data_IF_078704346742
#
_entry.id   IF_078704346742
#
_cell.length_a   1.000
_cell.length_b   1.000
_cell.length_c   1.000
_cell.angle_alpha   90.00
_cell.angle_beta   90.00
_cell.angle_gamma   90.00
#
_symmetry.space_group_name_H-M   'P 1'
#
loop_
_entity.id
_entity.type
_entity.pdbx_description
1 polymer ?
#
# COMPACT_ATOMS: atom_id res chain seq x y z
N UNK A 1 49.28 -72.41 -2.32
CA UNK A 1 50.60 -73.05 -1.38
C UNK A 1 50.64 -72.13 -0.43
N UNK A 2 50.11 -72.69 0.63
CA UNK A 2 51.15 -72.61 2.10
C UNK A 2 51.10 -71.03 2.40
N UNK A 3 51.08 -70.45 3.42
CA UNK A 3 50.41 -70.80 4.74
C UNK A 3 51.24 -70.07 6.03
N UNK A 4 50.24 -69.89 7.18
CA UNK A 4 50.33 -69.93 8.50
C UNK A 4 50.73 -68.60 9.00
N UNK A 5 50.19 -68.07 9.98
CA UNK A 5 49.69 -68.67 11.21
C UNK A 5 51.22 -67.54 11.78
N UNK A 6 50.79 -66.65 13.09
CA UNK A 6 50.19 -66.82 14.16
C UNK A 6 49.98 -65.57 15.53
N UNK A 7 49.16 -65.13 15.96
CA UNK A 7 49.05 -64.91 17.86
C UNK A 7 49.87 -64.10 18.25
N UNK A 8 48.94 -63.33 19.06
CA UNK A 8 49.00 -63.25 20.59
C UNK A 8 49.66 -61.56 21.05
N UNK A 9 49.74 -60.77 21.76
CA UNK A 9 49.14 -60.60 23.05
C UNK A 9 48.43 -58.94 23.03
N UNK A 10 47.52 -59.23 24.29
CA UNK A 10 46.93 -58.26 24.81
C UNK A 10 47.70 -57.28 25.74
N UNK A 11 47.78 -56.14 25.75
CA UNK A 11 47.55 -55.44 27.11
C UNK A 11 46.61 -54.06 26.72
N UNK A 12 46.22 -54.08 28.42
CA UNK A 12 44.87 -53.12 28.27
C UNK A 12 45.80 -52.09 28.75
N UNK A 13 45.29 -50.59 28.05
CA UNK A 13 46.13 -49.52 28.73
C UNK A 13 44.71 -48.71 28.94
N UNK A 14 44.09 -48.38 30.56
CA UNK A 14 42.98 -47.38 30.72
C UNK A 14 43.53 -46.09 30.14
N UNK A 15 42.59 -45.52 28.90
CA UNK A 15 42.51 -43.77 28.66
C UNK A 15 41.36 -43.52 29.67
N UNK A 16 41.16 -41.81 29.93
CA UNK A 16 40.54 -41.48 30.68
C UNK A 16 39.65 -40.66 29.49
N UNK A 17 38.30 -40.45 30.33
CA UNK A 17 37.00 -39.82 29.29
C UNK A 17 37.38 -38.24 29.75
N UNK A 18 37.69 -37.89 28.58
CA UNK A 18 37.32 -36.43 28.40
C UNK A 18 36.32 -35.83 27.65
N UNK A 19 35.40 -35.67 28.70
CA UNK A 19 34.17 -34.88 27.93
C UNK A 19 34.32 -33.45 27.34
N UNK A 20 34.27 -33.28 25.90
CA UNK A 20 34.55 -31.71 25.75
C UNK A 20 33.23 -31.01 26.00
N UNK A 21 33.51 -30.13 26.82
CA UNK A 21 32.53 -29.27 26.83
C UNK A 21 32.36 -28.73 25.74
N UNK A 22 31.02 -28.05 24.88
CA UNK A 22 30.56 -27.83 23.80
C UNK A 22 30.08 -26.09 24.48
N UNK A 23 31.61 -25.20 24.15
CA UNK A 23 30.98 -23.78 24.45
C UNK A 23 30.64 -23.45 22.62
N UNK A 24 29.12 -23.29 23.07
CA UNK A 24 28.28 -23.35 22.23
C UNK A 24 28.47 -21.13 21.90
N UNK A 25 29.61 -21.12 20.45
CA UNK A 25 29.19 -20.05 20.16
C UNK A 25 28.07 -19.98 19.43
N UNK A 26 27.10 -18.77 19.71
CA UNK A 26 26.22 -18.32 19.14
C UNK A 26 26.32 -17.78 17.97
N UNK A 27 26.47 -18.58 16.96
CA UNK A 27 26.58 -17.75 15.58
C UNK A 27 25.60 -17.20 15.42
N UNK A 28 25.23 -15.75 14.93
CA UNK A 28 24.11 -15.02 14.37
C UNK A 28 24.38 -15.17 13.11
N UNK A 29 24.06 -16.18 12.60
CA UNK A 29 23.53 -17.14 11.03
C UNK A 29 23.59 -15.84 10.11
N UNK A 30 24.22 -15.41 9.12
CA UNK A 30 24.08 -14.34 8.44
C UNK A 30 23.61 -15.54 7.72
N UNK A 31 22.03 -14.90 7.12
CA UNK A 31 21.14 -15.86 6.80
C UNK A 31 21.57 -15.63 5.27
N UNK A 32 22.79 -16.21 4.35
CA UNK A 32 22.80 -16.33 2.92
C UNK A 32 22.12 -17.41 2.19
N UNK A 33 21.67 -16.90 1.50
CA UNK A 33 21.29 -18.01 0.43
C UNK A 33 19.66 -19.09 0.51
N UNK A 34 19.19 -18.51 1.73
CA UNK A 34 17.51 -19.27 1.58
C UNK A 34 16.81 -18.46 -0.24
N UNK A 35 16.61 -19.15 -1.14
CA UNK A 35 16.13 -18.28 -2.02
C UNK A 35 14.60 -17.24 -1.77
N UNK A 36 14.32 -16.51 -2.14
CA UNK A 36 13.39 -14.95 -1.83
C UNK A 36 12.26 -16.02 -2.32
N UNK A 37 12.27 -16.89 -2.25
CA UNK A 37 10.69 -17.73 -2.39
C UNK A 37 9.92 -18.76 -0.63
N UNK A 38 11.05 -18.40 -0.20
CA UNK A 38 10.51 -19.79 1.04
C UNK A 38 10.45 -18.84 2.71
N UNK A 39 10.17 -17.22 2.51
CA UNK A 39 9.78 -16.48 3.50
C UNK A 39 8.61 -17.26 4.03
N UNK A 40 8.34 -17.37 5.50
CA UNK A 40 6.89 -18.38 6.20
C UNK A 40 6.08 -16.99 6.31
N UNK A 41 4.94 -17.07 5.92
CA UNK A 41 3.56 -15.88 6.29
C UNK A 41 3.39 -16.55 7.66
N UNK A 42 3.00 -15.19 8.73
CA UNK A 42 2.41 -15.62 9.73
C UNK A 42 1.04 -16.15 9.75
N UNK A 43 0.55 -17.43 10.71
CA UNK A 43 -0.32 -17.65 10.43
C UNK A 43 -1.80 -16.94 10.19
N UNK A 44 -3.13 -16.90 9.34
CA UNK A 44 -3.83 -16.03 9.11
C UNK A 44 -3.37 -15.20 8.39
N UNK A 45 -2.16 -14.83 8.03
CA UNK A 45 -1.77 -13.38 7.16
C UNK A 45 -1.62 -13.66 5.56
N UNK A 46 -1.95 -13.05 4.44
CA UNK A 46 -0.89 -13.38 3.42
C UNK A 46 -1.05 -12.09 2.62
N UNK A 47 0.08 -11.92 2.19
CA UNK A 47 0.70 -10.95 1.53
C UNK A 47 0.93 -10.93 0.17
N UNK A 48 0.56 -10.16 -1.00
CA UNK A 48 1.00 -10.25 -2.14
C UNK A 48 1.83 -8.66 -2.49
N UNK A 49 2.69 -8.89 -3.47
CA UNK A 49 3.17 -7.18 -4.10
C UNK A 49 2.75 -7.27 -5.44
N UNK A 50 2.35 -6.93 -6.23
CA UNK A 50 2.22 -6.70 -7.76
C UNK A 50 3.51 -6.91 -9.00
N UNK A 51 4.75 -6.56 -7.99
CA UNK A 51 5.89 -6.27 -8.70
C UNK A 51 6.95 -7.34 -8.01
N UNK A 52 7.06 -8.10 -7.00
CA UNK A 52 7.99 -8.44 -6.53
C UNK A 52 9.12 -9.67 -7.67
N UNK A 53 9.87 -10.05 -7.30
CA UNK A 53 10.49 -11.13 -8.15
C UNK A 53 10.01 -12.40 -8.21
N UNK A 54 9.52 -12.95 -7.17
CA UNK A 54 9.42 -14.56 -6.94
C UNK A 54 7.94 -14.65 -7.60
N UNK A 55 6.44 -14.08 -7.97
CA UNK A 55 5.82 -13.98 -8.58
C UNK A 55 5.83 -14.01 -9.71
N UNK A 56 4.90 -14.78 -10.80
CA UNK A 56 4.90 -14.67 -12.45
C UNK A 56 3.36 -14.98 -12.75
N UNK A 57 3.04 -14.00 -13.68
CA UNK A 57 1.26 -13.99 -14.02
C UNK A 57 1.76 -13.39 -15.39
N UNK A 58 0.56 -14.05 -15.95
CA UNK A 58 0.15 -13.58 -17.69
C UNK A 58 -0.55 -12.39 -17.24
N UNK A 59 -0.22 -10.58 -18.26
CA UNK A 59 -0.84 -9.86 -17.81
C UNK A 59 -2.40 -10.15 -18.23
N UNK A 60 -3.69 -9.58 -18.21
CA UNK A 60 -4.81 -9.89 -18.73
C UNK A 60 -4.93 -8.64 -19.39
N UNK A 61 -4.00 -7.39 -19.76
CA UNK A 61 -4.34 -6.68 -20.65
C UNK A 61 -3.56 -6.63 -21.85
N UNK A 62 -2.43 -7.50 -21.73
CA UNK A 62 -1.87 -7.43 -22.78
C UNK A 62 -0.93 -8.68 -23.60
N UNK A 63 -1.61 -9.87 -22.18
CA UNK A 63 -0.95 -11.30 -22.67
C UNK A 63 0.49 -11.51 -22.14
N UNK A 64 1.24 -10.68 -22.07
CA UNK A 64 2.60 -10.68 -21.50
C UNK A 64 2.77 -10.94 -20.31
N UNK A 65 3.79 -12.54 -20.23
CA UNK A 65 4.48 -12.70 -19.10
C UNK A 65 5.07 -11.49 -18.00
N UNK A 66 4.68 -11.17 -16.35
CA UNK A 66 5.04 -10.55 -15.85
C UNK A 66 5.40 -10.89 -14.40
N UNK A 67 6.44 -10.44 -13.77
CA UNK A 67 6.97 -10.73 -12.38
C UNK A 67 6.27 -10.49 -11.66
N UNK A 68 5.78 -10.35 -10.13
CA UNK A 68 4.88 -10.42 -9.17
C UNK A 68 3.61 -10.94 -9.32
N UNK A 69 2.45 -10.44 -8.14
CA UNK A 69 1.49 -11.59 -7.88
C UNK A 69 0.52 -10.59 -8.31
N UNK A 70 -0.18 -11.15 -9.10
CA UNK A 70 -1.65 -11.35 -10.08
C UNK A 70 -2.57 -10.37 -8.67
N UNK A 71 -2.79 -9.07 -8.22
CA UNK A 71 -3.83 -8.42 -7.43
C UNK A 71 -5.01 -9.30 -7.45
N UNK A 72 -5.20 -8.75 -9.33
CA UNK A 72 -7.07 -8.57 -9.06
C UNK A 72 -7.04 -10.20 -8.73
N UNK A 73 -6.68 -11.41 -9.41
CA UNK A 73 -6.73 -12.49 -9.19
C UNK A 73 -7.24 -13.09 -7.55
N UNK A 74 -6.25 -12.36 -6.78
CA UNK A 74 -6.45 -12.63 -5.18
C UNK A 74 -7.59 -11.96 -4.68
N UNK A 75 -8.04 -11.26 -5.45
CA UNK A 75 -9.11 -10.25 -4.61
C UNK A 75 -10.54 -10.70 -5.39
N UNK A 76 -10.70 -11.40 -6.59
CA UNK A 76 -11.55 -12.38 -7.13
C UNK A 76 -11.57 -13.63 -6.68
N UNK A 77 -10.61 -14.36 -6.26
CA UNK A 77 -10.94 -15.74 -5.37
C UNK A 77 -11.07 -15.48 -4.26
N UNK A 78 -11.22 -14.51 -3.34
CA UNK A 78 -11.36 -14.04 -1.97
C UNK A 78 -13.41 -14.25 -2.50
N UNK A 79 -13.81 -13.03 -3.10
CA UNK A 79 -15.08 -12.80 -3.11
C UNK A 79 -15.70 -13.72 -4.13
N UNK A 80 -14.99 -14.49 -4.74
CA UNK A 80 -15.62 -15.83 -5.18
C UNK A 80 -15.75 -16.67 -4.27
N UNK A 81 -15.05 -16.77 -3.17
CA UNK A 81 -14.74 -17.78 -2.04
C UNK A 81 -16.25 -17.39 -0.61
N UNK A 82 -17.18 -16.06 -0.80
CA UNK A 82 -17.35 -15.38 -0.17
C UNK A 82 -19.27 -16.28 -0.16
N UNK A 83 -19.64 -16.28 1.30
CA UNK A 83 -21.38 -17.23 1.36
C UNK A 83 -22.29 -16.60 1.99
N UNK A 84 -21.80 -15.14 2.97
CA UNK A 84 -22.94 -14.57 2.95
C UNK A 84 -22.55 -13.18 3.26
N UNK A 85 -21.28 -12.27 2.90
CA UNK A 85 -21.26 -11.02 2.58
C UNK A 85 -19.69 -10.68 2.48
N UNK A 86 -19.88 -10.01 1.23
CA UNK A 86 -18.51 -8.84 0.88
C UNK A 86 -19.14 -7.38 1.12
N UNK A 87 -18.28 -6.89 1.80
CA UNK A 87 -17.99 -5.32 1.95
C UNK A 87 -17.07 -4.75 1.83
N UNK A 88 -17.49 -3.79 0.66
CA UNK A 88 -16.23 -2.99 -0.07
C UNK A 88 -16.20 -1.83 -0.22
N UNK A 89 -15.32 -1.03 0.86
CA UNK A 89 -14.56 0.41 0.40
C UNK A 89 -13.19 0.66 0.05
N UNK A 90 -14.10 1.46 -1.25
CA UNK A 90 -12.72 1.68 -2.34
C UNK A 90 -13.11 2.96 -2.83
N UNK A 91 -11.92 3.40 -3.15
CA UNK A 91 -11.56 4.73 -3.67
C UNK A 91 -11.83 4.96 -4.92
N UNK A 92 -10.83 3.58 -5.91
CA UNK A 92 -11.05 3.77 -6.94
C UNK A 92 -11.26 2.31 -7.98
N UNK A 93 -12.80 1.99 -8.50
CA UNK A 93 -12.60 0.54 -9.18
C UNK A 93 -12.97 0.91 -10.54
N UNK A 94 -12.18 0.08 -11.24
CA UNK A 94 -12.38 0.35 -12.83
C UNK A 94 -11.24 -1.25 -13.54
N UNK A 95 -11.73 -2.47 -12.51
CA UNK A 95 -11.62 -3.65 -12.94
C UNK A 95 -12.60 -4.70 -13.33
N UNK A 96 -12.90 -4.66 -14.50
CA UNK A 96 -14.82 -5.24 -15.08
C UNK A 96 -14.79 -6.62 -14.26
N UNK A 97 -13.64 -7.43 -13.83
CA UNK A 97 -13.39 -8.55 -13.64
C UNK A 97 -13.49 -9.14 -12.28
N UNK A 98 -13.71 -7.79 -11.68
CA UNK A 98 -13.92 -7.76 -9.78
C UNK A 98 -15.20 -7.40 -10.06
N UNK A 99 -15.63 -6.90 -10.63
CA UNK A 99 -17.08 -6.50 -10.81
C UNK A 99 -18.01 -7.60 -10.88
N UNK A 100 -17.27 -8.71 -11.89
CA UNK A 100 -18.20 -9.58 -12.44
C UNK A 100 -17.78 -10.62 -11.14
N UNK A 101 -17.24 -10.39 -10.44
CA UNK A 101 -16.81 -10.99 -9.09
C UNK A 101 -17.84 -11.09 -8.61
N UNK A 102 -18.13 -9.74 -7.70
CA UNK A 102 -19.12 -9.28 -7.03
C UNK A 102 -20.67 -9.44 -7.01
N UNK A 103 -20.75 -9.96 -9.01
CA UNK A 103 -22.01 -9.98 -9.45
C UNK A 103 -22.27 -11.40 -9.01
N UNK A 104 -21.43 -12.11 -9.46
CA UNK A 104 -21.99 -13.92 -9.55
C UNK A 104 -21.83 -14.08 -7.84
N UNK A 105 -21.54 -13.19 -7.21
CA UNK A 105 -21.20 -13.59 -5.50
C UNK A 105 -22.82 -12.95 -4.97
N UNK A 106 -23.46 -11.75 -5.41
CA UNK A 106 -24.84 -11.46 -5.10
C UNK A 106 -25.87 -12.96 -6.11
N UNK A 107 -25.42 -13.42 -7.02
CA UNK A 107 -26.26 -14.17 -7.79
C UNK A 107 -26.26 -15.85 -7.18
N UNK A 108 -25.75 -15.60 -6.36
CA UNK A 108 -25.30 -16.60 -5.41
C UNK A 108 -25.94 -16.81 -4.23
N UNK A 109 -26.39 -15.29 -3.79
CA UNK A 109 -27.29 -14.97 -2.05
C UNK A 109 -26.35 -14.54 -1.35
N UNK A 110 -24.97 -14.20 -1.88
CA UNK A 110 -23.70 -12.94 -1.24
C UNK A 110 -24.44 -11.80 -0.93
N UNK A 111 -24.49 -11.26 0.18
CA UNK A 111 -24.67 -9.63 0.43
C UNK A 111 -23.97 -8.85 0.00
N UNK A 112 -24.04 -8.24 -1.09
CA UNK A 112 -22.57 -6.97 -1.53
C UNK A 112 -23.27 -6.05 -1.23
N UNK A 113 -21.82 -5.04 -0.81
CA UNK A 113 -22.53 -3.57 -0.43
C UNK A 113 -20.73 -2.81 -1.37
N UNK A 114 -21.33 -1.80 -1.44
CA UNK A 114 -20.37 -1.28 -2.11
C UNK A 114 -20.12 0.39 -1.55
N UNK A 115 -19.32 0.77 -0.98
CA UNK A 115 -18.73 2.62 -0.66
C UNK A 115 -18.03 3.07 -1.53
N UNK A 116 -17.91 4.17 -3.05
CA UNK A 116 -17.02 4.79 -3.37
C UNK A 116 -17.06 6.28 -3.10
N UNK A 117 -15.50 6.49 -3.69
CA UNK A 117 -15.19 7.95 -3.61
C UNK A 117 -15.61 8.14 -4.75
N UNK A 118 -16.88 9.92 -4.64
CA UNK A 118 -17.35 10.53 -5.24
C UNK A 118 -16.98 10.55 -6.88
N UNK A 119 -15.66 11.06 -6.99
CA UNK A 119 -14.99 11.32 -8.48
C UNK A 119 -15.04 10.16 -8.97
N UNK A 120 -15.04 8.86 -8.54
CA UNK A 120 -14.79 7.92 -9.42
C UNK A 120 -16.06 6.65 -9.18
N UNK A 121 -17.06 7.41 -8.52
CA UNK A 121 -18.64 6.65 -8.59
C UNK A 121 -19.25 6.65 -10.01
N UNK A 122 -19.13 7.29 -11.01
CA UNK A 122 -20.10 7.61 -12.04
C UNK A 122 -19.01 6.64 -13.35
N UNK A 123 -20.18 5.67 -13.88
CA UNK A 123 -19.54 5.03 -15.42
C UNK A 123 -18.66 5.88 -16.32
N UNK A 124 -17.57 5.59 -16.11
CA UNK A 124 -16.85 6.25 -17.29
C UNK A 124 -17.34 6.11 -18.75
N UNK A 125 -18.17 4.90 -19.27
CA UNK A 125 -19.16 5.45 -19.84
C UNK A 125 -20.16 6.06 -20.57
N UNK A 126 -20.21 6.41 -19.57
CA UNK A 126 -21.24 7.70 -19.60
C UNK A 126 -20.93 8.86 -19.41
N UNK A 127 -19.51 9.55 -19.13
CA UNK A 127 -18.81 10.74 -19.07
C UNK A 127 -18.14 11.26 -20.46
N UNK A 128 -18.75 12.59 -20.62
CA UNK A 128 -18.70 12.91 -22.35
C UNK A 128 -17.49 13.51 -22.27
N UNK A 129 -15.77 13.27 -22.56
CA UNK A 129 -14.60 13.69 -22.55
C UNK A 129 -14.70 15.08 -22.77
N UNK A 130 -15.84 16.34 -23.46
CA UNK A 130 -15.52 17.83 -23.12
C UNK A 130 -15.42 17.94 -21.37
N UNK A 131 -16.83 17.09 -20.72
CA UNK A 131 -16.64 17.82 -19.21
C UNK A 131 -15.61 17.31 -18.36
N UNK A 132 -14.65 16.61 -19.03
CA UNK A 132 -13.72 16.21 -18.08
C UNK A 132 -12.43 17.20 -18.00
N UNK A 133 -12.02 17.00 -16.60
CA UNK A 133 -10.16 17.78 -16.68
C UNK A 133 -9.35 17.06 -17.19
N UNK A 134 -8.24 17.43 -17.45
CA UNK A 134 -7.29 17.39 -18.61
C UNK A 134 -6.93 15.83 -17.67
N UNK A 135 -6.52 15.47 -16.19
CA UNK A 135 -6.18 14.20 -16.01
C UNK A 135 -7.58 13.42 -15.91
N UNK A 136 -8.49 14.08 -15.85
CA UNK A 136 -10.04 12.59 -16.17
C UNK A 136 -9.71 12.02 -17.35
N UNK A 137 -9.84 13.14 -18.76
CA UNK A 137 -9.71 12.70 -19.83
C UNK A 137 -8.91 11.86 -20.40
N UNK A 138 -7.49 12.05 -19.59
CA UNK A 138 -6.62 10.36 -19.73
C UNK A 138 -6.91 9.59 -19.09
N UNK A 139 -7.27 9.14 -17.81
CA UNK A 139 -7.59 8.37 -17.31
C UNK A 139 -9.03 7.61 -18.20
N UNK A 140 -9.80 8.33 -18.55
CA UNK A 140 -11.12 8.35 -19.42
C UNK A 140 -10.44 7.72 -20.65
N UNK A 141 -9.45 7.91 -21.35
CA UNK A 141 -8.93 7.54 -22.53
C UNK A 141 -8.12 6.04 -22.60
N UNK A 142 -7.69 5.79 -21.41
CA UNK A 142 -7.01 4.72 -20.69
C UNK A 142 -8.10 3.66 -20.62
N UNK A 143 -9.70 4.01 -19.95
CA UNK A 143 -10.65 2.77 -19.78
C UNK A 143 -10.89 2.29 -21.33
N UNK A 144 -10.99 3.18 -22.02
CA UNK A 144 -11.39 3.25 -23.99
C UNK A 144 -10.95 2.12 -24.40
N UNK A 145 -9.48 2.46 -24.40
CA UNK A 145 -8.36 1.31 -24.27
C UNK A 145 -8.70 -0.34 -24.29
N UNK A 146 -8.76 0.02 -22.92
CA UNK A 146 -8.84 -1.23 -22.38
C UNK A 146 -9.89 -1.91 -22.37
N UNK A 147 -11.39 -1.15 -22.79
CA UNK A 147 -12.64 -1.81 -22.68
C UNK A 147 -12.89 -1.92 -24.48
N UNK A 148 -11.75 -1.68 -25.41
CA UNK A 148 -11.71 -2.49 -27.02
C UNK A 148 -11.13 -3.75 -26.94
N UNK A 149 -11.77 -4.61 -26.83
CA UNK A 149 -11.46 -5.50 -26.23
C UNK A 149 -11.46 -6.26 -28.37
N UNK A 150 -11.24 -6.27 -28.93
CA UNK A 150 -11.22 -6.61 -30.72
C UNK A 150 -10.25 -6.03 -31.25
N UNK A 151 -9.52 -4.21 -30.77
CA UNK A 151 -8.83 -3.16 -30.67
C UNK A 151 -8.92 -2.82 -32.34
N UNK A 152 -9.94 -2.53 -32.55
CA UNK A 152 -10.36 -1.95 -33.67
C UNK A 152 -10.48 -0.31 -33.62
N UNK A 153 -10.32 0.10 -32.80
CA UNK A 153 -10.65 1.45 -32.25
C UNK A 153 -11.97 2.06 -32.05
N UNK A 154 -12.57 1.38 -32.30
CA UNK A 154 -14.22 1.40 -31.83
C UNK A 154 -14.84 0.58 -30.79
N UNK A 155 -15.99 1.35 -30.03
CA UNK A 155 -16.21 0.77 -28.43
C UNK A 155 -17.89 0.73 -29.47
N UNK A 156 -18.47 -0.69 -29.46
CA UNK A 156 -19.58 -1.08 -29.02
C UNK A 156 -19.92 -0.97 -27.82
N UNK A 157 -21.34 -0.94 -28.06
CA UNK A 157 -22.17 -0.59 -26.36
C UNK A 157 -21.76 -1.63 -25.50
N UNK A 158 -21.70 -3.13 -26.25
CA UNK A 158 -21.52 -4.40 -25.60
C UNK A 158 -19.84 -4.18 -24.71
N UNK A 159 -18.73 -3.47 -25.59
CA UNK A 159 -17.88 -3.69 -25.03
C UNK A 159 -17.51 -2.03 -24.14
N UNK A 160 -18.32 -1.28 -24.36
CA UNK A 160 -18.58 -0.07 -23.02
C UNK A 160 -19.17 -0.39 -22.07
N UNK A 161 -19.93 -1.43 -21.94
CA UNK A 161 -20.69 -2.04 -20.65
C UNK A 161 -19.52 -2.75 -20.06
N UNK A 162 -19.06 -3.93 -20.71
CA UNK A 162 -18.44 -4.84 -20.78
C UNK A 162 -17.46 -4.55 -19.66
N UNK A 163 -16.45 -3.17 -20.28
CA UNK A 163 -15.64 -2.62 -19.86
C UNK A 163 -15.79 -1.58 -19.16
N UNK A 164 -16.38 -1.64 -18.53
CA UNK A 164 -17.15 -0.16 -17.07
C UNK A 164 -17.14 -1.21 -16.25
N UNK A 165 -16.46 -1.46 -15.10
CA UNK A 165 -16.72 -1.70 -13.79
C UNK A 165 -17.83 -1.13 -12.99
N UNK A 166 -18.25 0.21 -13.09
CA UNK A 166 -19.28 0.43 -12.47
C UNK A 166 -20.71 0.69 -12.96
N UNK A 167 -20.92 0.43 -14.47
CA UNK A 167 -22.05 0.34 -15.18
C UNK A 167 -22.20 -0.98 -14.69
N UNK A 168 -21.54 -2.20 -14.70
CA UNK A 168 -21.94 -3.45 -14.53
C UNK A 168 -22.15 -3.57 -13.09
N UNK A 169 -22.14 -2.92 -12.06
CA UNK A 169 -22.68 -3.14 -10.87
C UNK A 169 -24.05 -2.49 -10.73
N UNK A 170 -23.98 -1.31 -11.28
CA UNK A 170 -25.14 -0.45 -11.31
C UNK A 170 -26.31 -1.54 -12.20
N UNK A 171 -26.33 -1.78 -13.22
CA UNK A 171 -26.86 -2.65 -13.85
C UNK A 171 -27.59 -4.01 -13.02
N UNK A 172 -26.41 -4.53 -12.25
CA UNK A 172 -26.54 -5.49 -11.63
C UNK A 172 -27.51 -5.20 -10.55
N UNK A 173 -28.25 -4.24 -9.92
CA UNK A 173 -28.49 -3.77 -8.79
C UNK A 173 -27.79 -3.59 -7.75
N UNK A 174 -26.53 -4.26 -7.81
CA UNK A 174 -25.54 -3.68 -6.41
C UNK A 174 -25.57 -2.70 -5.69
N UNK A 175 -26.38 -2.54 -4.51
CA UNK A 175 -26.49 -1.39 -3.52
C UNK A 175 -25.07 -0.56 -3.16
N UNK A 176 -24.75 0.65 -3.44
CA UNK A 176 -23.73 1.51 -3.75
C UNK A 176 -24.01 2.81 -3.62
N UNK A 177 -22.86 3.09 -2.62
CA UNK A 177 -22.96 4.60 -1.78
C UNK A 177 -21.74 5.53 -2.68
N UNK A 178 -21.97 6.61 -2.40
CA UNK A 178 -20.38 7.40 -2.38
C UNK A 178 -20.12 8.46 -1.27
N UNK A 179 -19.07 9.31 -1.03
CA UNK A 179 -19.30 10.17 -0.35
C UNK A 179 -19.30 11.52 -0.44
N UNK A 180 -20.36 11.88 -1.54
CA UNK A 180 -20.79 13.09 -1.03
C UNK A 180 -22.54 12.75 -1.60
N UNK A 181 -23.01 11.66 -1.51
CA UNK A 181 -24.51 11.62 -1.91
C UNK A 181 -25.26 11.45 -0.22
N UNK A 182 -26.04 11.33 0.17
CA UNK A 182 -26.90 10.63 1.00
C UNK A 182 -26.17 11.37 2.84
N UNK A 183 -26.45 12.44 2.74
CA UNK A 183 -26.18 13.27 4.34
C UNK A 183 -24.83 13.32 4.58
N UNK A 184 -23.57 12.42 3.64
CA UNK A 184 -22.60 12.40 3.63
C UNK A 184 -21.42 13.59 2.96
N UNK A 185 -21.29 14.30 3.71
CA UNK A 185 -20.57 15.68 3.15
C UNK A 185 -19.35 16.13 4.70
N UNK A 186 -18.10 16.19 3.83
CA UNK A 186 -17.26 16.09 5.00
C UNK A 186 -15.60 15.61 5.00
N UNK A 187 -15.65 14.77 3.70
CA UNK A 187 -14.59 13.73 3.36
C UNK A 187 -13.74 14.97 2.47
N UNK A 188 -12.16 14.68 2.63
CA UNK A 188 -11.54 15.26 1.32
C UNK A 188 -11.29 14.22 0.85
N UNK A 189 -11.42 13.01 0.66
CA UNK A 189 -10.80 11.70 0.21
C UNK A 189 -12.29 10.52 0.68
N UNK A 190 -12.82 9.33 0.23
CA UNK A 190 -13.03 8.14 0.47
C UNK A 190 -12.27 7.77 0.44
N UNK A 191 -10.84 7.49 0.89
CA UNK A 191 -9.67 6.55 0.24
C UNK A 191 -9.13 5.61 1.01
N UNK A 192 -10.47 4.96 1.60
CA UNK A 192 -10.03 3.39 1.38
C UNK A 192 -9.86 2.77 0.93
N UNK A 193 -9.07 1.77 1.13
CA UNK A 193 -9.08 0.04 0.09
C UNK A 193 -9.18 -0.93 0.97
N UNK A 194 -10.52 -1.25 0.98
CA UNK A 194 -10.48 -2.46 1.66
C UNK A 194 -12.04 -3.37 1.32
N UNK A 195 -11.76 -4.87 1.38
CA UNK A 195 -12.92 -5.76 1.78
C UNK A 195 -13.13 -6.39 3.05
N UNK A 196 -14.38 -6.50 3.47
CA UNK A 196 -14.43 -7.31 4.72
C UNK A 196 -14.94 -8.60 4.05
N UNK A 197 -15.45 -9.55 3.81
CA UNK A 197 -15.55 -10.94 3.47
C UNK A 197 -16.21 -12.04 4.62
N UNK A 198 -17.06 -12.12 4.68
CA UNK A 198 -17.81 -13.46 5.69
C UNK A 198 -18.12 -13.17 7.07
N UNK A 199 -17.45 -11.87 7.64
CA UNK A 199 -17.37 -11.58 8.75
C UNK A 199 -16.15 -11.80 9.35
N UNK A 200 -15.21 -12.19 8.84
CA UNK A 200 -13.81 -13.15 8.95
C UNK A 200 -13.00 -12.92 8.67
N UNK A 201 -13.04 -12.51 7.15
CA UNK A 201 -11.53 -12.13 6.28
C UNK A 201 -11.70 -9.70 6.10
N UNK A 202 -10.53 -9.94 6.05
CA UNK A 202 -10.34 -8.01 5.76
C UNK A 202 -9.35 -8.06 4.94
N UNK A 203 -9.44 -7.93 3.73
CA UNK A 203 -8.19 -7.48 2.49
C UNK A 203 -8.12 -5.87 2.60
N UNK A 204 -6.85 -5.53 2.86
CA UNK A 204 -6.59 -4.32 2.58
C UNK A 204 -5.20 -3.63 2.10
N UNK A 205 -4.64 -2.66 1.93
CA UNK A 205 -3.67 -2.33 1.45
C UNK A 205 -3.32 -1.01 0.62
N UNK A 206 -2.42 -1.02 -0.03
CA UNK A 206 -2.11 0.72 -0.82
C UNK A 206 -2.95 0.42 -2.16
N UNK A 207 -3.16 -0.87 -2.62
CA UNK A 207 -3.29 -0.59 -3.78
C UNK A 207 -5.19 -0.13 -3.79
N UNK A 208 -5.20 0.89 -5.31
CA UNK A 208 -6.92 0.68 -5.64
C UNK A 208 -7.15 -0.39 -7.18
N UNK A 209 -7.97 -0.41 -7.14
CA UNK A 209 -8.89 -1.84 -7.71
C UNK A 209 -8.77 -1.63 -9.17
N UNK A 210 -7.53 -0.58 -9.58
CA UNK A 210 -7.43 -0.36 -10.99
C UNK A 210 -6.69 -1.03 -11.76
N UNK A 211 -6.92 -0.64 -13.46
CA UNK A 211 -5.83 -1.52 -14.28
C UNK A 211 -4.16 -1.02 -14.02
N UNK A 212 -4.30 0.95 -13.88
CA UNK A 212 -2.86 1.29 -13.63
C UNK A 212 -2.45 0.59 -12.35
N UNK A 213 -3.81 0.70 -11.19
CA UNK A 213 -3.10 0.60 -9.97
C UNK A 213 -2.17 -0.70 -9.71
N UNK A 214 -2.57 -1.86 -10.56
CA UNK A 214 -2.27 -3.76 -10.55
C UNK A 214 -1.58 -4.14 -12.06
N UNK A 215 -1.90 -3.44 -12.97
CA UNK A 215 -1.39 -4.42 -13.67
C UNK A 215 -0.77 -3.37 -15.19
N UNK A 216 -1.35 -2.23 -15.29
CA UNK A 216 -0.18 -0.95 -16.05
C UNK A 216 -1.35 -0.57 -17.07
N UNK A 217 -0.81 1.01 -17.74
CA UNK A 217 -1.33 1.81 -18.36
C UNK A 217 -1.56 0.87 -19.90
N UNK A 218 -2.75 1.35 -20.50
CA UNK A 218 -3.24 1.02 -21.48
C UNK A 218 -2.48 1.60 -22.84
N UNK A 219 -1.46 1.00 -23.75
CA UNK A 219 -0.88 1.77 -25.06
C UNK A 219 0.12 1.78 -24.13
N UNK A 220 1.10 1.55 -23.31
CA UNK A 220 2.86 1.63 -22.68
C UNK A 220 3.17 -0.15 -22.40
N UNK A 221 3.89 -0.38 -23.32
CA UNK A 221 4.42 -2.28 -22.82
C UNK A 221 4.83 -2.22 -21.74
N UNK A 222 5.79 -1.12 -21.21
CA UNK A 222 6.84 -1.23 -19.76
C UNK A 222 6.06 -1.01 -18.95
N UNK A 223 5.04 -0.30 -19.05
CA UNK A 223 4.27 -0.23 -17.85
C UNK A 223 3.65 -1.20 -16.91
N UNK A 224 4.03 -1.78 -15.56
CA UNK A 224 3.78 -3.00 -15.29
C UNK A 224 2.86 -2.34 -13.76
N UNK A 225 1.73 -1.31 -13.62
CA UNK A 225 1.64 -0.62 -13.02
C UNK A 225 1.99 -0.03 -11.58
N UNK A 226 1.22 1.03 -10.81
CA UNK A 226 1.99 1.57 -9.54
C UNK A 226 2.15 0.03 -8.85
N UNK A 227 3.69 0.56 -8.10
CA UNK A 227 3.89 -0.38 -7.39
C UNK A 227 2.75 -0.36 -5.54
N UNK A 228 2.21 -1.36 -5.58
CA UNK A 228 1.40 -1.94 -4.69
C UNK A 228 1.17 -3.08 -3.81
N UNK A 229 1.03 -2.99 -2.84
CA UNK A 229 0.13 -4.55 -2.00
C UNK A 229 -1.26 -4.87 -1.97
N UNK A 230 -1.27 -5.78 -1.51
CA UNK A 230 -2.73 -6.44 -0.86
C UNK A 230 -2.10 -7.33 0.63
N UNK A 231 -2.81 -7.21 1.31
CA UNK A 231 -2.61 -7.91 2.44
C UNK A 231 -4.20 -8.34 3.01
N UNK A 232 -4.20 -9.83 2.83
CA UNK A 232 -5.30 -10.77 3.77
C UNK A 232 -5.58 -10.96 5.38
N UNK A 233 -6.25 -11.03 5.75
CA UNK A 233 -5.67 -11.02 7.18
C UNK A 233 -7.60 -11.79 7.99
N UNK A 234 -7.06 -12.92 8.27
CA UNK A 234 -8.51 -13.72 9.08
C UNK A 234 -8.16 -13.98 10.23
N UNK A 235 -9.06 -12.97 10.42
CA UNK A 235 -9.86 -12.41 12.32
C UNK A 235 -11.08 -12.17 11.94
N UNK A 236 -12.21 -12.63 12.74
CA UNK A 236 -13.46 -12.39 13.54
C UNK A 236 -13.27 -10.68 14.18
N UNK A 237 -12.15 -10.54 14.76
CA UNK A 237 -12.07 -9.16 15.32
C UNK A 237 -11.86 -8.32 14.76
N UNK A 238 -11.02 -8.51 13.74
CA UNK A 238 -10.29 -7.62 12.87
C UNK A 238 -11.51 -7.40 12.17
N UNK A 239 -12.40 -7.94 11.02
CA UNK A 239 -13.50 -8.30 10.48
C UNK A 239 -14.20 -7.21 11.31
N UNK A 240 -14.55 -7.43 12.70
CA UNK A 240 -15.79 -6.41 13.40
C UNK A 240 -15.39 -5.09 13.09
N UNK A 241 -14.01 -4.55 13.46
CA UNK A 241 -14.10 -3.06 13.36
C UNK A 241 -13.86 -2.78 11.93
N UNK A 242 -13.54 -3.85 11.06
CA UNK A 242 -13.71 -2.79 9.55
C UNK A 242 -15.20 -2.77 9.35
N UNK A 243 -15.85 -3.88 9.63
CA UNK A 243 -17.45 -4.06 9.25
C UNK A 243 -18.03 -2.48 10.30
N UNK A 244 -17.66 -2.29 11.15
CA UNK A 244 -18.20 -0.95 11.88
C UNK A 244 -17.65 0.25 11.27
N UNK A 245 -16.57 0.65 11.08
CA UNK A 245 -16.10 1.70 9.70
C UNK A 245 -16.93 1.91 8.79
N UNK A 246 -17.37 0.45 7.93
CA UNK A 246 -17.70 0.42 6.84
C UNK A 246 -19.18 0.75 7.25
N UNK A 247 -19.87 0.44 8.42
CA UNK A 247 -21.53 0.74 8.77
C UNK A 247 -21.31 2.47 9.07
N UNK A 248 -20.37 2.55 9.58
CA UNK A 248 -20.44 4.36 9.61
C UNK A 248 -20.65 5.19 8.38
N UNK A 249 -20.00 5.10 7.62
CA UNK A 249 -20.68 5.40 6.02
C UNK A 249 -21.38 4.74 5.55
N UNK A 250 -21.93 3.70 5.70
CA UNK A 250 -22.92 2.87 5.12
C UNK A 250 -24.42 3.84 5.44
N UNK A 251 -24.23 3.45 6.78
CA UNK A 251 -25.79 4.17 7.90
C UNK A 251 -26.66 2.87 6.57
N UNK A 252 -27.91 3.64 6.84
CA UNK A 252 -29.36 2.80 6.16
C UNK A 252 -29.01 2.56 4.48
N UNK A 253 -28.22 3.54 4.08
CA UNK A 253 -28.22 2.72 2.66
C UNK A 253 -28.54 3.55 1.81
N UNK A 254 -28.88 3.15 -0.09
CA UNK A 254 -29.38 4.14 -0.68
C UNK A 254 -31.12 3.50 -0.39
N UNK A 255 -31.99 4.46 -0.47
CA UNK A 255 -33.33 4.43 0.11
C UNK A 255 -33.85 4.30 1.16
N UNK A 256 -32.47 4.17 2.30
CA UNK A 256 -32.80 4.46 3.71
C UNK A 256 -32.74 5.89 3.42
N UNK A 257 -32.64 6.22 5.16
CA UNK A 257 -32.46 7.54 6.18
C UNK A 257 -31.16 7.68 5.47
N UNK A 258 -30.92 9.07 4.96
CA UNK A 258 -29.60 9.93 4.81
C UNK A 258 -28.64 9.88 6.08
N UNK A 259 -28.28 8.85 6.66
CA UNK A 259 -27.33 9.30 7.55
C UNK A 259 -26.30 8.38 7.87
N UNK A 260 -25.49 8.28 6.14
CA UNK A 260 -24.37 7.92 5.83
C UNK A 260 -23.31 9.21 6.36
N UNK A 261 -22.36 8.78 7.12
CA UNK A 261 -21.43 9.88 7.60
C UNK A 261 -19.58 9.42 6.94
N UNK A 262 -19.08 10.20 6.71
CA UNK A 262 -17.74 9.96 6.08
C UNK A 262 -17.12 11.38 6.37
N UNK A 263 -16.00 11.67 6.28
CA UNK A 263 -14.72 12.35 6.98
C UNK A 263 -15.25 12.66 8.32
N UNK A 264 -14.71 13.90 8.33
CA UNK A 264 -14.97 14.07 9.94
C UNK A 264 -16.48 14.28 10.17
N UNK A 265 -17.36 14.50 10.00
CA UNK A 265 -18.63 13.70 10.12
C UNK A 265 -18.96 12.21 10.75
N UNK A 266 -18.11 11.30 10.77
CA UNK A 266 -17.61 10.40 11.42
C UNK A 266 -17.41 10.78 12.86
N UNK A 267 -17.76 9.55 13.85
CA UNK A 267 -16.70 9.28 15.15
C UNK A 267 -15.74 8.18 14.57
N UNK A 268 -14.99 9.07 14.62
CA UNK A 268 -13.72 8.28 14.78
C UNK A 268 -12.65 7.90 16.16
N UNK A 269 -13.14 6.25 16.42
CA UNK A 269 -12.41 6.10 17.39
C UNK A 269 -10.56 6.23 17.29
N UNK A 270 -10.08 6.19 18.55
CA UNK A 270 -8.77 6.21 18.55
C UNK A 270 -8.23 4.63 17.45
N UNK A 271 -6.76 4.43 18.06
CA UNK A 271 -6.29 3.63 17.47
C UNK A 271 -6.53 2.28 18.71
N UNK A 272 -7.36 1.41 17.96
CA UNK A 272 -8.18 0.15 18.69
C UNK A 272 -6.49 -1.00 18.62
N UNK A 273 -6.51 -2.30 19.49
CA UNK A 273 -5.60 -3.05 19.56
C UNK A 273 -6.20 -4.55 19.69
N UNK A 274 -5.90 -5.26 19.26
CA UNK A 274 -6.47 -6.94 18.92
C UNK A 274 -4.96 -7.38 18.47
N UNK A 275 -5.38 -8.85 19.23
CA UNK A 275 -4.44 -9.73 18.65
C UNK A 275 -4.76 -10.80 17.51
N UNK A 276 -3.95 -11.26 16.57
CA UNK A 276 -4.10 -12.17 15.54
C UNK A 276 -3.11 -13.24 15.42
N UNK A 277 -3.40 -14.29 15.85
CA UNK A 277 -2.58 -15.33 16.13
C UNK A 277 -1.43 -15.00 16.86
N UNK A 278 -1.29 -14.48 17.97
CA UNK A 278 -0.51 -13.75 18.66
C UNK A 278 0.28 -12.81 18.39
N UNK A 279 -0.39 -12.35 17.27
CA UNK A 279 0.15 -11.02 16.46
C UNK A 279 -0.45 -9.49 17.12
N UNK A 280 0.40 -8.63 17.48
CA UNK A 280 -0.54 -7.71 17.92
C UNK A 280 -0.49 -6.49 16.60
N UNK A 281 -1.69 -6.61 16.41
CA UNK A 281 -2.58 -5.69 15.61
C UNK A 281 -2.82 -3.91 16.24
N UNK A 282 -2.51 -3.13 15.84
CA UNK A 282 -3.48 -1.75 15.85
C UNK A 282 -4.12 -1.47 14.87
N UNK A 283 -5.20 -0.73 14.68
CA UNK A 283 -5.80 -0.41 13.69
C UNK A 283 -6.29 0.97 14.18
N UNK A 284 -6.39 1.44 13.16
CA UNK A 284 -6.73 3.59 13.42
C UNK A 284 -7.58 3.37 11.74
N UNK A 285 -9.05 4.36 11.94
CA UNK A 285 -9.32 4.61 10.71
C UNK A 285 -9.32 6.14 11.04
N UNK A 286 -8.66 6.78 10.26
CA UNK A 286 -9.12 8.53 9.92
C UNK A 286 -10.39 8.96 9.08
N UNK A 287 -10.81 10.13 9.72
CA UNK A 287 -9.77 11.23 9.97
C UNK A 287 -10.28 11.50 11.58
N UNK A 288 -9.34 12.31 12.24
CA UNK A 288 -9.38 12.52 13.22
C UNK A 288 -9.09 14.54 13.48
N UNK A 289 -9.60 15.03 14.30
CA UNK A 289 -9.63 16.70 14.59
C UNK A 289 -7.82 16.92 14.65
N UNK A 290 -7.42 17.72 14.65
CA UNK A 290 -5.62 18.26 14.65
C UNK A 290 -5.46 18.46 16.19
N UNK A 291 -6.69 18.68 16.90
CA UNK A 291 -6.72 19.03 18.25
C UNK A 291 -6.72 17.49 19.43
N UNK A 292 -6.97 16.63 18.67
CA UNK A 292 -7.51 15.52 19.30
C UNK A 292 -6.38 14.47 19.70
N UNK A 293 -5.93 14.08 20.84
CA UNK A 293 -4.50 13.25 20.34
C UNK A 293 -4.89 11.81 19.85
N UNK A 294 -3.73 11.24 19.68
CA UNK A 294 -4.28 9.66 19.20
C UNK A 294 -4.30 9.50 17.72
N UNK A 295 -4.19 11.21 16.61
CA UNK A 295 -4.31 10.77 15.09
C UNK A 295 -3.44 9.99 14.79
N UNK A 296 -3.88 9.64 13.29
CA UNK A 296 -3.00 8.63 12.43
C UNK A 296 -1.64 9.32 12.58
N UNK A 297 -0.98 10.43 12.76
CA UNK A 297 0.29 11.22 12.60
C UNK A 297 0.73 10.63 14.01
N UNK A 298 0.09 10.94 15.32
CA UNK A 298 0.67 10.40 16.31
C UNK A 298 0.91 8.94 16.87
N UNK A 299 0.40 8.07 15.84
CA UNK A 299 0.45 6.66 16.12
C UNK A 299 1.54 6.38 15.35
N UNK A 300 1.85 6.80 14.20
CA UNK A 300 3.41 6.83 13.34
C UNK A 300 4.32 7.42 14.08
N UNK A 301 4.27 8.61 14.79
CA UNK A 301 5.24 9.53 15.28
C UNK A 301 5.69 8.36 16.53
N UNK A 302 5.44 7.59 17.41
CA UNK A 302 5.00 7.16 18.51
C UNK A 302 5.90 5.65 17.83
N UNK A 303 5.43 5.11 16.72
CA UNK A 303 6.22 4.05 16.10
C UNK A 303 7.70 4.49 15.75
N UNK A 304 7.82 5.51 15.08
CA UNK A 304 8.84 5.63 14.56
C UNK A 304 10.23 6.27 15.69
N UNK A 305 9.71 6.94 16.99
CA UNK A 305 10.26 7.49 17.55
C UNK A 305 10.90 6.30 18.88
N UNK A 306 10.10 4.96 18.65
CA UNK A 306 10.36 3.89 19.42
C UNK A 306 11.80 2.86 18.84
N UNK A 307 11.76 3.19 17.47
CA UNK A 307 13.29 2.82 16.77
C UNK A 307 14.40 2.63 17.49
N UNK A 308 14.98 1.65 17.51
CA UNK A 308 16.47 1.64 18.12
C UNK A 308 17.29 1.56 17.30
N UNK A 309 17.31 0.77 16.00
CA UNK A 309 18.33 0.52 14.89
C UNK A 309 18.14 0.95 13.54
N UNK A 310 17.09 0.78 12.72
CA UNK A 310 16.42 1.28 11.45
C UNK A 310 15.17 1.27 11.09
N UNK A 311 14.51 2.08 10.20
CA UNK A 311 13.66 2.45 9.59
C UNK A 311 13.81 2.72 8.24
N UNK A 312 12.66 1.96 7.40
CA UNK A 312 12.78 1.80 6.50
C UNK A 312 11.25 2.19 5.49
N UNK A 313 11.33 3.41 4.62
CA UNK A 313 9.96 3.84 3.98
C UNK A 313 9.74 3.73 2.94
N UNK A 314 9.10 3.43 2.42
CA UNK A 314 8.29 3.23 0.89
C UNK A 314 6.74 4.28 0.84
N UNK A 315 6.96 5.23 0.06
CA UNK A 315 6.12 6.07 0.51
C UNK A 315 5.85 6.84 -1.12
N UNK A 316 4.25 7.14 -0.96
CA UNK A 316 3.65 7.42 -2.17
C UNK A 316 3.71 8.76 -2.15
N UNK A 317 2.97 9.72 -0.93
CA UNK A 317 3.34 10.87 -0.27
C UNK A 317 3.36 11.17 1.00
N UNK A 318 4.35 12.19 1.27
CA UNK A 318 5.13 12.29 2.04
C UNK A 318 5.52 14.05 2.30
N UNK A 319 3.74 14.76 3.36
CA UNK A 319 4.19 15.58 3.68
C UNK A 319 3.59 16.53 4.66
N UNK A 320 4.28 15.59 5.99
CA UNK A 320 3.82 15.98 7.20
C UNK A 320 4.96 16.60 7.94
N UNK A 321 5.52 17.62 8.33
CA UNK A 321 6.23 18.26 8.83
C UNK A 321 6.89 17.44 10.47
N UNK A 322 6.12 17.27 11.26
CA UNK A 322 5.97 16.31 12.69
C UNK A 322 6.18 14.96 12.63
N UNK A 323 6.44 14.08 11.39
CA UNK A 323 6.87 13.13 11.09
C UNK A 323 8.26 12.92 10.74
N UNK A 324 8.85 14.49 9.54
CA UNK A 324 10.05 15.10 9.49
C UNK A 324 11.07 14.82 10.63
N UNK A 325 10.21 15.73 11.42
CA UNK A 325 10.73 16.16 12.39
C UNK A 325 11.45 14.43 13.83
N UNK A 326 10.45 13.54 13.39
CA UNK A 326 10.61 12.66 14.24
C UNK A 326 11.72 11.78 13.60
N UNK A 327 11.73 11.65 12.42
CA UNK A 327 12.97 10.97 11.77
C UNK A 327 14.37 11.90 11.90
N UNK A 328 14.41 12.95 11.67
CA UNK A 328 15.51 13.78 12.18
C UNK A 328 16.62 13.68 13.39
N UNK A 329 15.31 13.22 14.37
CA UNK A 329 15.33 12.74 16.04
C UNK A 329 15.73 11.76 16.23
N UNK A 330 15.81 10.71 15.33
CA UNK A 330 15.96 9.50 15.28
C UNK A 330 16.71 9.06 14.63
N UNK A 331 17.30 9.87 13.30
CA UNK A 331 18.97 10.20 12.79
C UNK A 331 19.79 10.47 13.44
N UNK A 332 19.98 11.51 14.20
CA UNK A 332 21.08 11.64 15.06
C UNK A 332 20.96 10.73 16.40
N UNK A 333 20.01 10.43 16.73
CA UNK A 333 19.79 9.38 17.42
C UNK A 333 20.63 7.95 17.26
N UNK A 334 21.41 7.83 15.73
CA UNK A 334 21.98 6.71 15.30
C UNK A 334 21.48 5.75 14.56
N UNK A 335 20.07 5.81 14.31
CA UNK A 335 18.57 5.06 14.19
C UNK A 335 19.29 5.05 11.97
N UNK A 336 19.43 3.67 11.37
CA UNK A 336 20.31 3.98 10.16
C UNK A 336 18.52 4.30 9.34
N UNK A 337 17.80 5.20 8.69
CA UNK A 337 17.13 5.25 7.80
C UNK A 337 17.29 5.16 6.54
N UNK A 338 16.00 4.35 5.33
CA UNK A 338 16.24 4.38 4.43
C UNK A 338 14.56 4.53 3.78
N UNK A 339 15.00 5.89 3.12
CA UNK A 339 13.52 6.70 2.23
C UNK A 339 13.50 6.20 0.68
N UNK A 340 12.43 5.50 0.23
CA UNK A 340 11.67 5.66 -1.22
C UNK A 340 10.35 6.22 -1.38
N UNK A 341 10.59 7.29 -1.95
CA UNK A 341 9.01 8.10 -2.10
C UNK A 341 8.99 7.93 -3.72
N UNK A 342 7.86 8.50 -3.92
CA UNK A 342 7.58 8.76 -5.79
C UNK A 342 8.05 9.60 -6.30
N UNK A 343 8.56 9.83 -7.27
CA UNK A 343 9.10 10.33 -8.33
C UNK A 343 8.32 11.60 -8.28
N UNK A 344 7.49 11.78 -8.51
CA UNK A 344 6.17 12.87 -8.96
C UNK A 344 5.39 13.67 -7.43
N UNK A 345 6.02 12.67 -6.56
CA UNK A 345 5.52 13.72 -5.25
C UNK A 345 6.58 14.11 -4.30
N UNK A 346 7.78 13.51 -4.93
CA UNK A 346 9.21 13.81 -3.63
C UNK A 346 9.38 15.19 -4.45
N UNK A 347 9.35 15.55 -5.39
CA UNK A 347 9.65 16.33 -6.05
C UNK A 347 8.61 17.84 -5.41
N UNK A 348 7.52 17.94 -5.19
CA UNK A 348 6.60 18.38 -4.79
C UNK A 348 6.92 19.77 -3.74
N UNK A 349 6.52 21.19 -3.68
CA UNK A 349 7.21 21.83 -3.02
C UNK A 349 6.75 21.61 -1.54
N UNK A 350 5.95 20.91 -1.51
CA UNK A 350 5.27 20.38 -0.06
C UNK A 350 5.69 19.40 0.27
N UNK A 351 6.77 18.28 0.01
CA UNK A 351 6.92 17.23 0.18
C UNK A 351 8.56 17.32 1.11
N UNK A 352 8.24 16.32 2.20
CA UNK A 352 9.02 16.16 3.22
C UNK A 352 10.61 15.60 2.66
N UNK A 353 10.42 14.90 1.60
CA UNK A 353 11.76 14.42 0.77
C UNK A 353 12.41 15.32 0.72
N UNK A 354 12.24 16.64 0.26
CA UNK A 354 13.31 18.21 0.34
C UNK A 354 13.75 18.22 1.54
N UNK A 355 13.25 18.19 2.69
CA UNK A 355 13.73 18.78 3.58
C UNK A 355 14.61 17.74 4.01
N UNK A 356 14.27 16.19 4.13
CA UNK A 356 15.18 15.22 4.02
C UNK A 356 16.84 15.59 3.46
N UNK A 357 16.06 15.91 2.20
CA UNK A 357 17.96 16.20 1.31
C UNK A 357 18.38 17.60 1.31
N UNK A 358 17.51 18.28 2.67
CA UNK A 358 17.97 19.97 2.84
C UNK A 358 18.05 20.94 1.65
N UNK A 359 16.88 20.79 1.50
CA UNK A 359 16.35 21.25 0.19
C UNK A 359 14.79 22.42 0.69
N UNK A 360 14.63 23.46 -0.07
CA UNK A 360 13.93 23.95 -0.46
C UNK A 360 13.17 24.16 -1.84
N UNK A 361 12.21 24.23 -2.31
CA UNK A 361 11.11 24.14 -3.41
C UNK A 361 9.98 24.86 -2.89
N UNK A 362 10.28 26.25 -3.57
CA UNK A 362 9.13 27.48 -3.31
C UNK A 362 8.16 26.77 -4.47
N UNK A 363 6.28 27.11 -4.19
CA UNK A 363 5.36 26.69 -5.08
C UNK A 363 5.45 27.69 -6.51
N UNK A 364 4.11 27.78 -7.12
CA UNK A 364 3.96 28.24 -7.94
C UNK A 364 4.13 29.59 -7.89
N UNK A 365 3.80 30.42 -6.72
CA UNK A 365 3.81 31.72 -6.77
C UNK A 365 4.96 32.20 -5.51
N UNK A 366 5.97 31.41 -5.90
CA UNK A 366 7.18 31.73 -5.17
C UNK A 366 7.53 31.57 -3.67
N UNK A 367 6.42 31.02 -2.92
CA UNK A 367 6.57 31.26 -1.32
C UNK A 367 6.83 29.58 -0.94
N UNK A 368 7.60 29.53 -0.14
CA UNK A 368 8.51 28.76 0.75
C UNK A 368 6.79 28.32 1.73
N UNK A 369 6.51 27.14 1.85
CA UNK A 369 5.59 25.55 3.06
C UNK A 369 5.79 26.62 4.33
N UNK A 370 5.07 27.32 4.89
CA UNK A 370 4.87 28.13 6.59
C UNK A 370 5.56 26.53 7.28
N UNK A 371 6.83 26.59 8.12
CA UNK A 371 7.15 25.71 8.58
C UNK A 371 7.68 24.58 7.98
N UNK A 372 8.73 25.00 7.19
CA UNK A 372 9.63 24.34 6.03
C UNK A 372 10.62 23.88 6.98
N UNK A 373 11.07 22.61 7.02
CA UNK A 373 12.32 22.91 8.17
C UNK A 373 13.49 21.82 7.45
N UNK A 374 14.10 22.41 6.55
CA UNK A 374 15.17 21.71 5.92
C UNK A 374 16.38 21.04 6.96
N UNK A 375 16.84 19.88 6.30
CA UNK A 375 17.86 19.49 7.35
C UNK A 375 18.96 20.05 6.73
N UNK A 376 19.97 20.85 8.09
CA UNK A 376 20.96 21.08 7.73
C UNK A 376 22.09 20.11 6.90
N UNK A 377 22.13 18.82 7.59
CA UNK A 377 22.73 17.59 7.49
C UNK A 377 21.96 16.82 6.30
N UNK A 378 21.92 16.70 5.29
CA UNK A 378 20.96 15.95 3.91
C UNK A 378 21.46 14.40 4.29
N UNK A 379 19.95 13.82 4.82
CA UNK A 379 19.79 12.25 3.99
C UNK A 379 20.28 11.87 3.04
N UNK A 380 21.72 11.04 2.70
CA UNK A 380 21.91 10.25 1.47
C UNK A 380 21.07 9.28 1.18
N UNK A 381 20.42 8.61 2.38
CA UNK A 381 19.71 7.48 2.16
C UNK A 381 18.42 7.53 1.65
N UNK A 382 18.26 8.75 0.86
CA UNK A 382 16.82 9.40 0.64
C UNK A 382 16.33 8.94 -0.72
N UNK A 383 15.93 9.07 -1.36
CA UNK A 383 15.37 8.63 -2.84
C UNK A 383 14.57 7.99 -3.63
N UNK A 384 14.60 7.95 -4.82
CA UNK A 384 13.45 7.17 -5.55
C UNK A 384 13.71 6.13 -6.56
N UNK A 385 12.64 5.20 -6.47
CA UNK A 385 12.62 3.95 -7.32
C UNK A 385 12.43 4.19 -8.91
N UNK A 386 13.20 3.53 -9.66
CA UNK A 386 13.34 3.49 -11.25
C UNK A 386 12.38 2.90 -11.54
N UNK A 387 11.07 3.63 -12.27
CA UNK A 387 9.68 3.34 -12.63
C UNK A 387 9.48 3.19 -13.92
N UNK A 388 8.95 2.42 -14.79
CA UNK A 388 7.83 2.84 -16.02
C UNK A 388 7.28 4.11 -16.22
N UNK A 389 7.46 4.68 -17.17
CA UNK A 389 6.34 6.27 -17.41
C UNK A 389 5.51 5.67 -17.03
N UNK A 390 4.41 6.52 -16.37
CA UNK A 390 3.38 6.28 -15.38
C UNK A 390 2.74 5.35 -14.61
N UNK A 391 3.56 5.07 -13.83
CA UNK A 391 4.03 3.89 -12.86
C UNK A 391 4.01 4.61 -11.50
N UNK A 392 3.81 4.39 -10.22
CA UNK A 392 4.04 5.30 -9.16
C UNK A 392 4.61 4.33 -8.34
N UNK A 393 5.70 4.68 -7.41
CA UNK A 393 5.51 3.95 -6.02
C UNK A 393 3.94 4.41 -5.27
N UNK A 394 3.58 3.72 -5.00
CA UNK A 394 2.34 4.01 -4.35
C UNK A 394 1.81 3.36 -2.83
N UNK A 395 2.70 2.49 -2.73
CA UNK A 395 3.28 2.33 -1.52
C UNK A 395 2.73 3.36 -0.10
N UNK A 396 2.20 3.01 1.06
CA UNK A 396 2.32 3.68 2.18
C UNK A 396 2.82 2.85 3.76
N UNK A 397 4.00 2.59 3.64
CA UNK A 397 4.70 1.10 4.71
C UNK A 397 5.74 1.71 4.85
N UNK A 398 5.76 1.85 6.49
CA UNK A 398 7.23 1.45 6.83
C UNK A 398 7.48 -0.19 7.68
N UNK A 399 9.29 -0.49 7.76
CA UNK A 399 9.93 -1.11 8.46
C UNK A 399 10.45 -1.08 9.61
N UNK A 400 10.05 -1.19 10.78
CA UNK A 400 10.64 -0.59 11.96
C UNK A 400 11.27 -1.66 12.83
N UNK A 401 13.07 -1.40 12.56
CA UNK A 401 13.83 -2.35 13.36
C UNK A 401 13.61 -3.94 13.38
N UNK A 402 13.30 -4.18 11.85
CA UNK A 402 12.65 -5.31 11.47
C UNK A 402 11.65 -6.32 11.46
N UNK A 403 11.06 -5.32 12.94
CA UNK A 403 9.58 -6.35 13.84
C UNK A 403 8.45 -5.57 13.38
N UNK A 404 8.23 -4.79 13.27
CA UNK A 404 7.07 -3.18 13.71
C UNK A 404 6.83 -3.02 11.55
N UNK A 405 5.91 -3.35 11.32
CA UNK A 405 5.22 -2.99 9.96
C UNK A 405 3.68 -1.45 10.13
N UNK A 406 4.21 -0.91 9.47
CA UNK A 406 3.39 0.58 9.29
C UNK A 406 2.70 0.26 7.95
N UNK A 407 1.30 0.17 7.73
CA UNK A 407 1.17 0.06 6.44
C UNK A 407 -0.70 0.28 6.49
N UNK A 408 -1.00 0.21 4.99
CA UNK A 408 -2.85 0.73 4.83
C UNK A 408 -2.65 1.56 3.69
N UNK A 409 -3.74 2.42 3.75
CA UNK A 409 -4.25 3.53 2.44
C UNK A 409 -3.83 4.45 3.06
N UNK A 410 -3.49 5.01 4.04
CA UNK A 410 -3.11 6.55 5.08
C UNK A 410 -1.29 6.91 4.29
N UNK A 411 -1.78 8.12 3.58
CA UNK A 411 -0.65 8.72 3.46
C UNK A 411 -0.49 9.59 3.98
N UNK A 412 1.33 9.69 4.46
CA UNK A 412 1.82 10.34 5.48
C UNK A 412 1.61 11.97 5.21
N UNK A 413 0.36 12.32 5.23
CA UNK A 413 0.55 14.13 5.13
C UNK A 413 -0.86 13.82 6.03
N UNK A 414 -0.96 15.64 5.85
CA UNK A 414 -2.05 15.79 6.88
C UNK A 414 -3.75 15.94 6.10
N UNK A 415 -3.85 15.81 4.75
CA UNK A 415 -4.86 15.35 4.59
C UNK A 415 -5.37 14.02 5.44
N UNK A 416 -4.37 13.27 4.81
CA UNK A 416 -4.82 12.02 5.41
C UNK A 416 -5.35 11.69 7.14
N UNK A 417 -4.70 12.28 7.78
CA UNK A 417 -4.70 12.12 9.40
C UNK A 417 -6.16 13.53 9.93
N UNK A 418 -6.49 14.48 8.88
CA UNK A 418 -7.78 15.18 9.09
C UNK A 418 -8.78 15.36 8.66
N UNK A 419 -8.52 14.76 7.42
CA UNK A 419 -9.91 15.22 5.95
C UNK A 419 -10.39 13.53 5.17
N UNK A 420 -9.79 12.61 4.73
CA UNK A 420 -9.62 11.60 4.36
C UNK A 420 -9.99 10.39 5.32
N UNK A 421 -10.91 9.43 4.96
CA UNK A 421 -11.45 8.36 5.29
C UNK A 421 -10.13 7.22 4.89
N UNK A 422 -9.16 6.59 5.85
CA UNK A 422 -8.13 6.07 5.56
C UNK A 422 -8.01 4.98 6.62
N UNK A 423 -7.30 4.13 6.34
CA UNK A 423 -7.42 2.87 6.96
C UNK A 423 -5.56 2.99 7.59
N UNK A 424 -5.26 2.85 8.30
CA UNK A 424 -3.93 2.51 9.14
C UNK A 424 -3.45 1.51 10.04
N UNK A 425 -2.83 0.74 9.63
CA UNK A 425 -2.42 -0.78 10.38
C UNK A 425 -1.25 -0.06 11.17
N UNK A 426 -0.51 -0.99 11.81
CA UNK A 426 0.54 -1.10 12.79
C UNK A 426 0.46 -2.51 13.35
N UNK A 427 1.30 -3.16 12.91
CA UNK A 427 1.72 -5.06 13.00
C UNK A 427 2.95 -5.19 13.25
N UNK A 428 2.83 -5.86 14.61
CA UNK A 428 3.97 -6.33 15.47
C UNK A 428 4.72 -7.92 15.13
N UNK A 429 4.95 -7.75 13.84
CA UNK A 429 5.67 -9.15 13.64
C UNK A 429 6.82 -9.18 12.49
N UNK A 430 7.93 -9.75 13.13
CA UNK A 430 9.47 -9.84 12.49
C UNK A 430 9.11 -10.60 11.31
N UNK A 431 8.18 -11.68 11.26
CA UNK A 431 7.43 -12.50 10.12
C UNK A 431 7.38 -11.94 9.09
N UNK A 432 6.25 -10.96 9.35
CA UNK A 432 5.60 -9.80 8.47
C UNK A 432 6.77 -8.93 7.87
N UNK A 433 7.08 -8.29 8.79
CA UNK A 433 8.29 -7.49 8.07
C UNK A 433 9.05 -7.73 7.35
N UNK A 434 9.88 -8.76 7.26
CA UNK A 434 10.83 -9.61 6.30
C UNK A 434 10.00 -9.27 5.52
N UNK A 435 9.17 -9.69 5.08
CA UNK A 435 8.86 -9.52 3.45
C UNK A 435 9.04 -7.93 3.09
N UNK A 436 8.01 -7.17 3.72
CA UNK A 436 7.99 -5.57 3.75
C UNK A 436 9.65 -5.13 3.46
N UNK A 437 10.65 -5.87 4.10
CA UNK A 437 11.94 -5.72 3.74
C UNK A 437 12.29 -6.07 2.71
N UNK A 438 11.89 -7.13 2.08
CA UNK A 438 12.47 -7.88 0.74
C UNK A 438 11.91 -6.74 -0.50
N UNK A 439 10.71 -6.53 -0.04
CA UNK A 439 10.39 -5.75 -1.08
C UNK A 439 10.73 -4.51 -1.24
N UNK A 440 11.03 -3.69 0.17
CA UNK A 440 12.31 -2.60 0.18
C UNK A 440 13.52 -2.62 -0.43
N UNK A 441 14.17 -3.74 -0.48
CA UNK A 441 15.34 -3.99 -0.79
C UNK A 441 15.29 -4.15 -2.19
N UNK A 442 14.22 -4.63 -2.86
CA UNK A 442 13.44 -4.70 -4.48
C UNK A 442 13.99 -3.45 -4.65
N UNK A 443 13.20 -2.92 -4.50
CA UNK A 443 13.19 -1.46 -4.82
C UNK A 443 14.69 -0.47 -5.08
N UNK A 444 15.49 -1.11 -3.77
CA UNK A 444 16.49 -0.27 -3.32
C UNK A 444 17.57 -0.20 -4.27
N UNK A 445 17.70 -1.54 -4.61
CA UNK A 445 18.89 -2.25 -6.08
C UNK A 445 18.57 -0.90 -7.24
N UNK A 446 17.51 -0.40 -7.50
CA UNK A 446 17.49 -0.16 -8.96
C UNK A 446 16.81 1.58 -8.53
N UNK A 447 17.31 2.14 -7.14
CA UNK A 447 16.50 3.60 -7.09
C UNK A 447 17.77 4.37 -6.92
N UNK A 448 17.30 5.51 -7.43
CA UNK A 448 18.20 6.88 -7.04
C UNK A 448 18.21 7.50 -6.15
N UNK A 449 19.19 7.66 -5.53
CA UNK A 449 19.64 8.36 -4.21
C UNK A 449 19.82 9.60 -4.51
N UNK A 450 19.49 10.39 -3.07
CA UNK A 450 20.28 11.70 -3.41
C UNK A 450 19.18 13.08 -4.44
N UNK A 451 19.54 13.90 -4.51
CA UNK A 451 18.86 14.64 -5.63
C UNK A 451 18.64 14.18 -7.17
N UNK A 452 17.97 13.67 -7.33
CA UNK A 452 17.11 12.73 -8.87
C UNK A 452 17.53 13.80 -9.62
N UNK A 453 17.66 13.14 -11.55
CA UNK A 453 17.70 14.22 -12.39
C UNK A 453 16.68 15.03 -12.60
N UNK A 454 15.57 14.31 -11.86
CA UNK A 454 14.27 14.66 -12.47
C UNK A 454 14.13 16.24 -10.99
N UNK A 455 14.71 16.28 -10.10
CA UNK A 455 14.08 16.77 -8.86
C UNK A 455 15.59 17.82 -9.36
N UNK A 456 16.71 17.84 -9.76
CA UNK A 456 17.99 18.95 -10.54
C UNK A 456 16.96 19.89 -11.34
N UNK A 457 16.37 19.11 -12.40
CA UNK A 457 15.64 19.73 -13.29
C UNK A 457 14.70 21.02 -12.48
N UNK A 458 13.86 20.12 -12.01
CA UNK A 458 13.01 21.72 -10.84
C UNK A 458 13.66 22.31 -10.12
N UNK A 459 14.64 22.07 -9.90
CA UNK A 459 15.45 23.35 -8.40
C UNK A 459 15.84 24.17 -9.68
N UNK A 460 16.06 23.88 -10.72
CA UNK A 460 17.00 24.73 -11.90
C UNK A 460 15.77 25.67 -12.24
N UNK A 461 14.60 25.14 -12.82
CA UNK A 461 13.75 25.98 -13.42
C UNK A 461 12.88 26.97 -12.25
N UNK A 462 12.96 26.09 -11.12
CA UNK A 462 12.53 27.27 -9.89
C UNK A 462 13.34 28.34 -9.34
N UNK A 463 14.28 27.98 -9.57
CA UNK A 463 15.37 29.46 -9.59
C UNK A 463 15.69 29.80 -10.51
N UNK A 464 15.67 29.77 -11.63
CA UNK A 464 15.13 30.60 -12.95
C UNK A 464 13.92 31.71 -12.68
N UNK A 465 12.81 31.35 -12.01
CA UNK A 465 11.76 31.58 -12.22
C UNK A 465 11.53 32.57 -10.97
N UNK A 466 12.01 32.46 -9.96
CA UNK A 466 11.81 32.15 -8.28
C UNK A 466 13.17 33.95 -7.68
N UNK A 467 14.36 33.31 -8.29
CA UNK A 467 15.49 33.99 -8.31
C UNK A 467 16.42 32.86 -6.99
N UNK A 468 17.63 33.43 -6.35
CA UNK A 468 18.11 33.23 -5.63
C UNK A 468 17.68 32.50 -4.34
N UNK A 469 16.56 32.59 -3.46
CA UNK A 469 15.52 32.36 -2.74
C UNK A 469 15.70 30.64 -2.36
N UNK A 470 15.70 30.24 -3.74
CA UNK A 470 15.45 28.70 -3.77
C UNK A 470 16.86 27.38 -3.67
N UNK A 471 16.65 27.10 -2.12
CA UNK A 471 18.03 26.15 -1.84
C UNK A 471 17.98 24.57 -2.31
#
# INVERSE_FOLDING_TARGET
MLDRQLKHLQRHALLPLLTPVLLGCSQAGQVVGAGLDDLPLPQNFQLHFNHRDSGRYRNPLNGQWRNGDNLEKQLIQQINAAKEEVLMAIQELTLPQVSNALIRAKERGVRVQIVLENNYSKPWSEQHPSDLSAHSRRRHQQLRLLADSNRDGRLTAEERLAGDAIALLQRSGIPMINDSEDGSRGSGLMHHKFLVVDRSLVITGSANFTSSGIHGDAGTSRSRGNVNHLLSIRSSKLAELFQEEFQRMWGDGPGGKQNSRFGRGKDSPGAQTIQVSGIRVEVLFAPHAKQLPGHGVDLISEQLSAAKRSIDLALFVFSDQTLTNVLAKQRNAGVKIRLLADPGFASRSFSEVLDLLGLEIPDHRCMIEANNKPLKTPLHTVGAPKLARGDKLHHKFAVIDNKTVITGSFNWSPAAAHTNDETLLVIHSPILAAHFTREMNRMWRSSELGITPRLQRKLERQRAKCGRGVR
#
